data_IF_760113636732
#
_entry.id   IF_760113636732
#
_cell.length_a   1.000
_cell.length_b   1.000
_cell.length_c   1.000
_cell.angle_alpha   90.00
_cell.angle_beta   90.00
_cell.angle_gamma   90.00
#
_symmetry.space_group_name_H-M   'P 1'
#
loop_
_entity.id
_entity.type
_entity.pdbx_description
1 polymer ?
#
# COMPACT_ATOMS: atom_id res chain seq x y z
N UNK A 1 -28.23 11.27 -15.01
CA UNK A 1 -28.70 9.93 -14.73
C UNK A 1 -30.16 10.35 -15.14
N UNK A 2 -31.19 10.88 -13.99
CA UNK A 2 -32.33 11.93 -14.48
C UNK A 2 -32.76 11.33 -15.77
N UNK A 3 -32.41 11.92 -16.47
CA UNK A 3 -33.04 12.22 -17.67
C UNK A 3 -32.26 11.10 -18.77
N UNK A 4 -31.84 9.87 -18.28
CA UNK A 4 -31.57 8.71 -18.97
C UNK A 4 -32.54 7.23 -18.80
N UNK A 5 -33.01 6.95 -19.91
CA UNK A 5 -33.73 5.84 -19.39
C UNK A 5 -33.28 4.47 -19.55
N UNK A 6 -31.75 4.30 -19.75
CA UNK A 6 -31.14 2.94 -19.58
C UNK A 6 -30.12 3.02 -18.52
N UNK A 7 -29.90 4.04 -17.30
CA UNK A 7 -29.39 4.23 -16.19
C UNK A 7 -30.26 4.22 -15.46
N UNK A 8 -29.81 3.49 -14.57
CA UNK A 8 -30.27 3.25 -12.94
C UNK A 8 -29.30 3.74 -11.77
N UNK A 9 -29.37 4.70 -10.96
CA UNK A 9 -28.61 4.76 -10.08
C UNK A 9 -28.69 3.77 -8.80
N UNK A 10 -27.68 2.53 -8.27
CA UNK A 10 -27.51 1.75 -7.50
C UNK A 10 -26.96 2.54 -6.20
N UNK A 11 -25.81 3.05 -6.49
CA UNK A 11 -25.03 2.96 -5.47
C UNK A 11 -23.96 4.26 -5.72
N UNK A 12 -23.50 4.80 -4.59
CA UNK A 12 -22.74 6.12 -4.37
C UNK A 12 -20.79 5.31 -3.99
N UNK A 13 -19.97 5.59 -4.53
CA UNK A 13 -18.62 5.06 -3.97
C UNK A 13 -17.84 6.52 -3.90
N UNK A 14 -16.84 6.73 -2.42
CA UNK A 14 -15.92 7.47 -2.31
C UNK A 14 -14.87 6.62 -1.79
N UNK A 15 -13.73 7.00 -2.51
CA UNK A 15 -12.03 6.84 -1.43
C UNK A 15 -11.16 7.65 -1.23
N UNK A 16 -11.00 8.15 -0.21
CA UNK A 16 -10.41 9.37 0.48
C UNK A 16 -9.10 9.50 0.88
N UNK A 17 -8.72 8.11 0.48
CA UNK A 17 -6.95 8.04 0.33
C UNK A 17 -6.31 6.33 0.60
N UNK A 18 -4.92 7.11 0.81
CA UNK A 18 -4.26 5.20 0.63
C UNK A 18 -3.32 5.53 2.13
N UNK A 19 -2.88 4.47 2.69
CA UNK A 19 -1.94 4.51 3.66
C UNK A 19 -2.92 5.56 4.90
N UNK A 20 -3.57 5.20 5.30
CA UNK A 20 -4.43 6.31 6.52
C UNK A 20 -4.65 5.70 7.57
N UNK A 21 -4.15 6.32 8.66
CA UNK A 21 -3.97 5.86 10.05
C UNK A 21 -5.12 6.39 11.06
N UNK A 22 -5.47 7.57 10.92
CA UNK A 22 -6.53 8.25 11.37
C UNK A 22 -7.73 7.39 11.52
N UNK A 23 -8.72 7.31 12.26
CA UNK A 23 -10.31 6.35 12.10
C UNK A 23 -11.40 7.79 11.53
N UNK A 24 -10.92 9.20 11.89
CA UNK A 24 -11.46 9.90 11.87
C UNK A 24 -12.09 10.56 10.73
N UNK A 25 -11.33 10.51 9.38
CA UNK A 25 -11.28 10.43 7.92
C UNK A 25 -12.90 9.54 7.57
N UNK A 26 -12.58 8.05 7.91
CA UNK A 26 -13.40 7.75 7.89
C UNK A 26 -14.72 7.39 8.77
N UNK A 27 -14.92 7.87 9.72
CA UNK A 27 -15.98 8.26 10.65
C UNK A 27 -17.20 9.14 9.74
N UNK A 28 -16.29 10.27 9.53
CA UNK A 28 -16.60 11.50 8.55
C UNK A 28 -17.54 10.98 7.44
N UNK A 29 -16.62 9.61 6.95
CA UNK A 29 -16.97 9.37 5.56
C UNK A 29 -18.10 9.11 5.96
N UNK A 30 -18.97 8.27 6.61
CA UNK A 30 -20.06 7.69 6.92
C UNK A 30 -21.25 8.67 6.44
N UNK A 31 -21.02 9.35 7.43
CA UNK A 31 -22.28 10.64 7.47
C UNK A 31 -22.59 11.19 6.23
N UNK A 32 -21.22 11.86 5.97
CA UNK A 32 -21.16 12.53 4.22
C UNK A 32 -22.30 11.44 3.36
N UNK A 33 -21.89 10.05 3.32
CA UNK A 33 -22.25 9.55 2.43
C UNK A 33 -23.68 9.38 2.43
N UNK A 34 -24.64 9.00 3.73
CA UNK A 34 -26.00 9.35 4.14
C UNK A 34 -26.26 10.52 3.69
N UNK A 35 -25.49 11.44 3.79
CA UNK A 35 -26.20 13.07 3.01
C UNK A 35 -26.18 13.23 2.14
N UNK A 36 -25.29 12.39 0.84
CA UNK A 36 -25.69 12.35 -0.20
C UNK A 36 -26.65 11.44 -0.73
N UNK A 37 -27.12 10.64 0.09
CA UNK A 37 -28.22 9.73 -0.36
C UNK A 37 -29.58 10.33 0.44
N UNK A 38 -29.94 11.13 0.84
CA UNK A 38 -30.60 12.09 1.45
C UNK A 38 -30.87 13.29 0.00
N UNK A 39 -29.77 13.47 -0.64
CA UNK A 39 -29.80 14.41 -1.59
C UNK A 39 -30.68 13.80 -3.03
N UNK A 40 -29.78 13.03 -3.47
CA UNK A 40 -30.53 11.82 -4.38
C UNK A 40 -32.25 11.40 -4.15
N UNK A 41 -32.53 11.51 -2.98
CA UNK A 41 -33.82 11.51 -2.55
C UNK A 41 -34.19 12.44 -3.49
N UNK A 42 -34.04 13.93 -3.39
CA UNK A 42 -34.36 14.75 -3.66
C UNK A 42 -34.65 14.65 -5.37
N UNK A 43 -34.10 13.91 -5.49
CA UNK A 43 -34.21 13.96 -7.42
C UNK A 43 -35.11 12.05 -7.82
N UNK A 44 -35.34 11.99 -6.96
CA UNK A 44 -36.27 10.70 -6.86
C UNK A 44 -35.85 9.28 -7.40
N UNK A 45 -34.30 9.81 -6.74
CA UNK A 45 -32.76 8.18 -6.54
C UNK A 45 -33.03 7.38 -5.33
N UNK A 46 -33.59 5.88 -5.45
CA UNK A 46 -33.21 5.58 -4.25
C UNK A 46 -32.27 4.70 -4.19
N UNK A 47 -30.86 5.23 -3.44
CA UNK A 47 -29.74 4.63 -2.70
C UNK A 47 -29.93 3.49 -1.99
N UNK A 48 -29.31 2.58 -2.67
CA UNK A 48 -29.36 1.38 -1.90
C UNK A 48 -27.87 0.97 -1.14
N UNK A 49 -26.91 1.32 -2.21
CA UNK A 49 -25.33 0.70 -1.97
C UNK A 49 -24.56 1.99 -1.26
N UNK A 50 -23.77 2.01 -0.55
CA UNK A 50 -22.65 2.28 -0.28
C UNK A 50 -20.96 1.70 -0.32
N UNK A 51 -20.45 2.67 -0.87
CA UNK A 51 -19.09 1.87 -1.07
C UNK A 51 -18.01 2.62 -0.92
N UNK A 52 -17.54 2.18 0.16
CA UNK A 52 -16.48 3.51 1.31
C UNK A 52 -14.88 3.02 0.63
N UNK A 53 -14.86 2.49 -0.37
CA UNK A 53 -13.49 2.39 -1.06
C UNK A 53 -12.68 1.44 0.21
N UNK A 54 -11.46 1.62 0.31
CA UNK A 54 -10.16 1.27 1.02
C UNK A 54 -9.57 2.47 1.71
N UNK A 55 -8.23 1.92 1.75
CA UNK A 55 -7.58 3.13 2.22
C UNK A 55 -6.77 2.75 3.58
N UNK A 56 -6.98 2.21 4.63
CA UNK A 56 -6.38 1.54 5.57
C UNK A 56 -5.35 1.25 5.38
N UNK A 57 -4.19 2.01 6.29
CA UNK A 57 -2.77 1.85 6.23
C UNK A 57 -2.57 0.46 6.65
N UNK A 58 -1.24 -0.08 6.69
CA UNK A 58 -0.66 -1.01 7.30
C UNK A 58 1.49 -0.44 7.77
N UNK A 59 1.89 -1.56 8.77
CA UNK A 59 2.87 -1.23 9.13
C UNK A 59 3.94 -1.15 7.99
N UNK A 60 4.46 -0.49 7.64
CA UNK A 60 5.63 -1.05 6.46
C UNK A 60 6.84 -0.63 7.69
N UNK A 61 7.07 -0.15 8.55
CA UNK A 61 8.29 0.28 9.16
C UNK A 61 7.91 0.53 10.77
N UNK A 62 8.83 0.02 11.66
CA UNK A 62 8.32 0.46 13.37
C UNK A 62 7.78 1.42 14.06
N UNK A 63 7.75 2.69 13.45
CA UNK A 63 7.49 3.96 13.18
C UNK A 63 5.77 3.82 13.10
N UNK A 64 5.40 3.23 12.21
CA UNK A 64 3.64 3.05 11.66
C UNK A 64 3.21 2.09 12.55
N UNK A 65 1.65 2.89 12.78
CA UNK A 65 0.68 2.69 14.17
C UNK A 65 -0.77 2.37 13.35
N UNK A 66 -0.84 1.62 12.08
CA UNK A 66 -2.26 1.64 11.68
C UNK A 66 -3.05 0.93 12.75
N UNK A 67 -4.99 1.51 12.74
CA UNK A 67 -5.76 0.63 13.11
C UNK A 67 -5.54 -0.69 12.87
N UNK A 68 -6.37 -1.15 13.57
CA UNK A 68 -6.93 -2.96 12.92
C UNK A 68 -7.99 -2.57 12.08
N UNK A 69 -8.05 -4.04 11.14
CA UNK A 69 -9.51 -4.21 10.21
C UNK A 69 -10.65 -3.98 11.24
N UNK A 70 -10.30 -4.20 12.43
CA UNK A 70 -11.84 -4.31 13.31
C UNK A 70 -12.48 -3.16 13.42
N UNK A 71 -11.53 -2.44 14.02
CA UNK A 71 -11.29 -0.93 14.60
C UNK A 71 -12.09 -0.34 13.21
N UNK A 72 -11.57 -0.39 12.21
CA UNK A 72 -11.72 0.16 11.31
C UNK A 72 -12.90 0.14 10.85
N UNK A 73 -13.58 -0.93 10.36
CA UNK A 73 -14.73 -1.74 9.90
C UNK A 73 -15.70 -1.17 10.74
N UNK A 74 -15.79 -1.07 12.38
CA UNK A 74 -16.44 -1.00 13.32
C UNK A 74 -16.90 0.97 13.44
N UNK A 75 -15.88 1.23 12.84
CA UNK A 75 -15.63 2.66 12.48
C UNK A 75 -16.91 3.51 11.43
N UNK A 76 -16.35 3.04 10.48
CA UNK A 76 -17.41 3.04 9.39
C UNK A 76 -18.89 2.59 9.72
N UNK A 77 -18.82 1.50 10.26
CA UNK A 77 -20.39 0.98 9.98
C UNK A 77 -20.86 1.62 11.27
N UNK A 78 -20.49 2.10 12.08
CA UNK A 78 -21.46 2.72 13.59
C UNK A 78 -21.56 4.13 13.10
N UNK A 79 -20.81 4.68 11.91
CA UNK A 79 -21.20 5.69 11.64
C UNK A 79 -22.24 5.72 10.29
N UNK A 80 -22.70 5.06 9.22
CA UNK A 80 -23.20 5.06 8.70
C UNK A 80 -24.39 4.68 9.31
N UNK A 81 -24.55 3.79 10.62
CA UNK A 81 -25.65 3.32 10.80
C UNK A 81 -26.38 4.43 12.14
N UNK A 82 -25.55 5.08 12.79
CA UNK A 82 -25.94 6.55 13.45
C UNK A 82 -26.57 7.36 12.36
N UNK A 83 -25.81 7.53 11.84
CA UNK A 83 -26.28 8.61 10.58
C UNK A 83 -27.46 8.04 9.70
N UNK A 84 -27.66 7.17 9.40
CA UNK A 84 -29.14 6.30 8.69
C UNK A 84 -30.26 6.59 9.82
N UNK A 85 -29.73 6.19 11.08
CA UNK A 85 -31.06 6.64 12.08
C UNK A 85 -31.41 8.37 12.44
N UNK A 86 -30.26 8.65 12.75
CA UNK A 86 -30.28 10.32 12.36
C UNK A 86 -31.06 10.89 11.58
N UNK A 87 -31.21 10.60 10.73
CA UNK A 87 -32.05 11.25 9.11
C UNK A 87 -33.13 10.32 8.66
N UNK A 88 -33.69 8.93 9.64
CA UNK A 88 -34.70 7.89 9.18
C UNK A 88 -34.62 7.27 8.16
N UNK A 89 -33.21 6.58 7.81
CA UNK A 89 -33.77 5.96 6.89
C UNK A 89 -33.21 4.70 6.64
N UNK A 90 -33.88 4.10 5.92
CA UNK A 90 -33.00 2.06 6.07
C UNK A 90 -31.34 2.54 5.85
N UNK A 91 -30.92 1.03 5.79
CA UNK A 91 -29.79 0.78 6.39
C UNK A 91 -29.35 0.32 4.75
N UNK A 92 -28.17 0.90 3.81
CA UNK A 92 -27.53 0.65 2.66
C UNK A 92 -27.16 -0.24 2.99
N UNK A 93 -26.89 -0.98 2.06
CA UNK A 93 -25.46 -2.42 1.99
C UNK A 93 -24.19 -1.38 1.78
N UNK A 94 -23.28 -1.68 2.99
CA UNK A 94 -22.30 -1.51 2.93
C UNK A 94 -21.06 -2.17 2.56
N UNK A 95 -20.48 -1.48 1.62
CA UNK A 95 -18.82 -2.28 1.27
C UNK A 95 -17.96 -1.30 0.88
N UNK A 96 -17.02 -2.43 0.97
CA UNK A 96 -15.77 -1.57 0.97
C UNK A 96 -14.73 -2.15 0.30
N UNK A 97 -13.51 -1.74 -0.43
CA UNK A 97 -12.61 -1.98 -1.06
C UNK A 97 -11.03 -2.28 -0.41
N UNK A 98 -10.85 -3.24 0.71
CA UNK A 98 -9.29 -3.11 1.11
C UNK A 98 -8.66 -3.73 0.30
N UNK A 99 -7.72 -3.38 0.03
CA UNK A 99 -6.38 -4.06 -1.14
C UNK A 99 -5.49 -4.29 -0.10
N UNK A 100 -4.52 -3.19 0.02
CA UNK A 100 -3.37 -3.09 0.90
C UNK A 100 -3.60 -3.96 2.71
N UNK A 101 -4.12 -3.30 3.23
CA UNK A 101 -4.55 -4.15 4.58
C UNK A 101 -5.20 -5.72 4.28
N UNK A 102 -5.21 -6.21 3.11
CA UNK A 102 -5.13 -7.90 3.17
C UNK A 102 -3.95 -8.44 2.34
N UNK A 103 -3.40 -7.83 1.89
CA UNK A 103 -2.26 -8.57 0.95
C UNK A 103 -0.79 -8.44 1.15
N UNK A 104 -0.92 -6.72 1.51
CA UNK A 104 0.46 -6.30 1.73
C UNK A 104 1.74 -6.96 2.48
N UNK A 105 1.34 -7.31 3.34
CA UNK A 105 2.23 -8.31 4.91
C UNK A 105 2.21 -9.83 4.34
N UNK A 106 1.29 -10.05 3.30
CA UNK A 106 1.37 -11.11 2.99
C UNK A 106 2.61 -11.76 2.08
N UNK A 107 3.08 -10.45 1.36
CA UNK A 107 4.25 -10.61 0.34
C UNK A 107 5.40 -10.09 1.17
N UNK A 108 6.97 -10.75 0.72
CA UNK A 108 7.92 -10.86 0.86
C UNK A 108 8.91 -10.54 -0.74
N UNK A 109 9.50 -9.58 -0.72
CA UNK A 109 10.58 -9.27 -1.48
C UNK A 109 11.79 -9.92 -1.40
N UNK A 110 12.71 -10.84 -2.10
CA UNK A 110 13.76 -11.17 -1.65
C UNK A 110 14.81 -10.74 -2.86
N UNK A 111 15.98 -10.00 -2.58
CA UNK A 111 17.16 -9.28 -3.41
C UNK A 111 18.27 -9.82 -3.23
N UNK A 112 19.27 -10.18 -3.72
CA UNK A 112 20.64 -11.12 -3.86
C UNK A 112 21.29 -9.40 -3.67
N UNK A 113 22.36 -9.87 -2.84
CA UNK A 113 23.39 -8.58 -2.60
C UNK A 113 24.28 -8.83 -3.78
N UNK A 114 24.52 -7.65 -4.33
CA UNK A 114 25.69 -7.77 -5.55
C UNK A 114 27.28 -7.46 -5.16
N UNK A 115 27.32 -6.09 -5.59
CA UNK A 115 28.29 -5.64 -5.02
C UNK A 115 27.93 -3.87 -4.31
N UNK A 116 29.66 -4.21 -3.53
CA UNK A 116 29.93 -2.93 -2.29
C UNK A 116 30.52 -1.77 -3.05
N UNK A 117 30.13 -0.62 -2.39
CA UNK A 117 31.14 0.35 -3.06
C UNK A 117 30.96 1.58 -1.79
N UNK A 118 31.86 1.46 -0.93
CA UNK A 118 31.83 2.60 0.34
C UNK A 118 32.76 3.80 -0.42
N UNK A 119 31.84 5.42 -0.13
CA UNK A 119 32.23 6.53 -0.12
C UNK A 119 32.84 6.83 1.38
N UNK A 120 34.32 6.86 1.57
CA UNK A 120 34.60 7.28 3.21
C UNK A 120 33.84 8.54 3.73
N UNK A 121 33.61 8.20 4.27
CA UNK A 121 33.02 10.05 5.76
C UNK A 121 31.25 9.84 5.03
N UNK A 122 30.99 9.25 3.93
CA UNK A 122 29.65 9.23 3.34
C UNK A 122 28.47 8.23 3.63
N UNK A 123 28.89 6.95 2.65
CA UNK A 123 27.71 6.23 3.00
C UNK A 123 28.77 4.64 2.18
N UNK A 124 27.98 3.32 2.71
CA UNK A 124 28.12 2.05 1.86
C UNK A 124 27.04 2.16 0.94
N UNK A 125 27.21 1.88 -0.23
CA UNK A 125 25.82 1.11 -0.93
C UNK A 125 26.21 -0.20 -1.32
N UNK A 126 25.16 -0.98 -1.31
CA UNK A 126 24.58 -2.48 -1.56
C UNK A 126 23.92 -2.15 -3.19
N UNK A 127 24.66 -2.72 -3.93
CA UNK A 127 23.85 -3.14 -5.44
C UNK A 127 23.16 -4.31 -5.27
N UNK A 128 21.42 -4.68 -5.70
CA UNK A 128 20.71 -5.37 -5.15
C UNK A 128 20.82 -6.19 -6.55
N UNK A 129 19.98 -7.29 -7.15
CA UNK A 129 19.99 -7.69 -8.37
C UNK A 129 18.05 -7.56 -9.33
N UNK A 130 17.38 -6.60 -8.16
CA UNK A 130 16.63 -5.98 -8.35
C UNK A 130 16.47 -4.75 -8.22
N UNK A 131 14.80 -4.01 -8.23
CA UNK A 131 15.41 -2.17 -8.24
C UNK A 131 14.09 -1.47 -8.75
N UNK A 132 13.52 -0.73 -9.13
CA UNK A 132 12.82 0.00 -9.07
C UNK A 132 11.60 -0.04 -10.70
N UNK A 133 12.25 -1.34 -10.72
CA UNK A 133 11.24 -1.85 -11.51
C UNK A 133 10.08 -3.19 -11.70
N UNK A 134 10.82 -3.40 -10.09
CA UNK A 134 9.94 -4.35 -9.54
C UNK A 134 9.24 -3.64 -8.32
N UNK A 135 10.20 -2.91 -7.21
CA UNK A 135 9.32 -2.43 -6.55
C UNK A 135 10.13 -0.67 -6.59
N UNK A 136 8.91 -0.04 -7.47
CA UNK A 136 8.68 1.37 -8.01
C UNK A 136 8.40 2.46 -6.49
N UNK A 137 8.31 1.81 -5.70
CA UNK A 137 7.63 2.68 -4.50
C UNK A 137 8.17 3.72 -3.37
N UNK A 138 9.41 3.06 -3.70
CA UNK A 138 10.61 4.13 -2.77
C UNK A 138 10.84 5.49 -3.83
N UNK A 139 11.03 5.30 -4.87
CA UNK A 139 11.23 6.34 -6.01
C UNK A 139 9.75 6.84 -6.54
N UNK A 140 8.94 6.59 -6.41
CA UNK A 140 7.40 7.05 -6.76
C UNK A 140 6.62 7.68 -5.44
N UNK A 141 6.69 7.73 -4.74
CA UNK A 141 6.16 8.05 -3.08
C UNK A 141 7.15 7.86 -2.00
N UNK A 142 8.50 7.37 -2.05
CA UNK A 142 9.02 8.16 -1.06
C UNK A 142 8.62 7.11 -0.27
N UNK A 143 8.51 5.82 -0.40
CA UNK A 143 7.67 5.16 0.65
C UNK A 143 9.25 4.39 1.22
N UNK A 144 9.07 4.20 2.48
CA UNK A 144 10.29 2.89 3.00
C UNK A 144 9.35 1.82 3.63
N UNK A 145 10.33 0.75 3.77
CA UNK A 145 9.91 0.04 4.14
C UNK A 145 11.02 -0.77 5.19
N UNK A 146 10.31 -1.90 5.82
CA UNK A 146 11.48 -2.85 6.82
C UNK A 146 12.17 -3.87 6.10
N UNK A 147 13.19 -4.41 6.39
CA UNK A 147 14.01 -5.23 5.51
C UNK A 147 15.35 -5.69 6.65
N UNK A 148 15.67 -6.95 6.47
CA UNK A 148 16.35 -7.83 7.09
C UNK A 148 17.29 -8.56 6.54
N UNK A 149 18.47 -9.30 6.85
CA UNK A 149 19.47 -10.29 6.46
C UNK A 149 18.60 -11.53 6.31
N UNK A 150 18.35 -12.26 5.39
CA UNK A 150 17.65 -13.93 5.63
C UNK A 150 18.31 -14.53 6.34
N UNK A 151 19.78 -14.66 6.16
CA UNK A 151 20.88 -15.28 7.70
C UNK A 151 20.62 -15.31 8.82
N UNK A 152 20.60 -13.83 9.06
CA UNK A 152 20.19 -13.15 10.59
C UNK A 152 18.49 -12.17 10.85
N UNK A 153 17.56 -12.67 11.05
CA UNK A 153 16.86 -11.82 10.71
C UNK A 153 16.05 -11.22 11.66
N UNK A 154 16.64 -11.61 13.29
CA UNK A 154 16.52 -11.07 14.33
C UNK A 154 17.39 -10.23 14.57
N UNK A 155 18.67 -9.85 13.95
CA UNK A 155 20.02 -9.23 14.62
C UNK A 155 19.33 -8.03 13.70
N UNK A 156 18.95 -6.79 13.67
CA UNK A 156 18.86 -5.31 13.49
C UNK A 156 19.66 -4.17 14.29
N UNK A 157 20.17 -5.04 14.98
CA UNK A 157 20.46 -4.09 16.02
C UNK A 157 22.14 -4.01 15.22
N UNK A 158 22.36 -3.53 14.36
CA UNK A 158 23.67 -3.32 13.58
C UNK A 158 23.78 -1.64 13.65
N UNK A 159 25.31 -1.72 13.97
CA UNK A 159 25.37 0.09 13.46
C UNK A 159 26.00 -0.06 12.14
N UNK A 160 25.83 -1.01 11.47
CA UNK A 160 26.26 -0.93 10.25
C UNK A 160 25.03 -0.55 8.87
N UNK A 161 25.18 0.66 8.37
CA UNK A 161 23.92 1.60 7.80
C UNK A 161 24.89 1.34 6.43
N UNK A 162 23.51 1.40 5.39
CA UNK A 162 23.48 1.06 3.95
C UNK A 162 22.62 1.72 3.07
N UNK A 163 22.92 2.23 2.18
CA UNK A 163 22.37 2.81 1.04
C UNK A 163 21.54 1.53 0.18
N UNK A 164 20.84 0.98 -0.26
CA UNK A 164 20.08 -0.30 -1.10
C UNK A 164 20.19 0.56 -2.40
N UNK A 165 20.97 0.29 -3.46
CA UNK A 165 20.61 0.30 -4.63
C UNK A 165 20.16 -0.43 -5.96
N UNK A 166 19.49 -0.48 -6.57
CA UNK A 166 18.86 -1.50 -7.65
C UNK A 166 19.67 -1.87 -8.93
N UNK A 167 19.41 -2.18 -9.85
CA UNK A 167 20.22 -2.49 -10.83
C UNK A 167 20.23 -1.76 -12.13
N UNK A 168 19.39 -0.46 -12.18
CA UNK A 168 19.03 -0.48 -13.30
C UNK A 168 20.03 1.76 -13.87
N UNK A 169 19.95 1.73 -14.92
CA UNK A 169 21.09 2.96 -15.04
C UNK A 169 20.02 3.91 -14.74
N UNK A 170 19.72 4.43 -13.53
CA UNK A 170 18.92 5.52 -13.00
C UNK A 170 19.19 5.57 -11.77
N UNK A 171 19.49 7.39 -11.18
CA UNK A 171 19.85 7.71 -10.28
C UNK A 171 19.35 7.65 -8.93
N UNK A 172 17.60 7.55 -9.42
CA UNK A 172 16.76 7.43 -8.43
C UNK A 172 16.41 5.87 -8.10
N UNK A 173 17.11 5.27 -8.61
CA UNK A 173 17.43 3.91 -7.99
C UNK A 173 17.78 2.84 -7.44
N UNK A 174 17.08 4.15 -5.75
CA UNK A 174 17.65 3.74 -4.66
C UNK A 174 15.96 3.07 -4.12
N UNK A 175 16.46 1.78 -3.35
CA UNK A 175 15.16 0.71 -2.60
C UNK A 175 15.41 1.42 -1.23
N UNK A 176 16.66 1.52 -0.69
CA UNK A 176 16.77 2.51 0.96
C UNK A 176 17.80 3.04 0.82
N UNK A 177 17.39 4.29 1.00
CA UNK A 177 18.15 5.99 1.14
C UNK A 177 19.02 5.22 2.64
N UNK A 178 18.97 4.50 3.50
CA UNK A 178 19.44 4.47 4.74
C UNK A 178 18.65 3.21 5.55
N UNK A 179 19.41 1.91 5.94
CA UNK A 179 19.01 0.91 6.62
C UNK A 179 20.31 0.37 7.30
N UNK A 180 19.84 0.02 8.92
CA UNK A 180 20.50 -0.62 9.59
C UNK A 180 20.59 -2.17 8.88
N UNK A 181 21.34 -2.72 8.84
CA UNK A 181 21.55 -4.44 8.79
C UNK A 181 22.87 -4.74 9.24
N UNK A 182 22.76 -6.49 9.46
CA UNK A 182 23.85 -6.87 10.40
C UNK A 182 25.02 -6.67 8.73
N UNK A 183 26.22 -7.33 9.13
CA UNK A 183 27.42 -7.06 8.64
C UNK A 183 26.72 -8.21 7.36
N UNK A 184 27.03 -7.53 5.95
CA UNK A 184 26.83 -7.76 4.62
C UNK A 184 27.57 -8.00 3.95
N UNK A 185 27.56 -9.47 3.30
CA UNK A 185 29.05 -9.94 2.02
C UNK A 185 28.26 -10.01 0.18
N UNK A 186 28.71 -9.68 -0.27
CA UNK A 186 28.41 -10.31 -1.62
C UNK A 186 27.66 -11.56 -2.18
N UNK A 187 26.38 -11.64 -2.19
CA UNK A 187 25.44 -13.35 -2.47
C UNK A 187 24.52 -13.74 -1.31
N UNK A 188 24.42 -12.66 0.15
CA UNK A 188 23.55 -12.57 0.90
C UNK A 188 22.56 -12.25 0.31
N UNK A 189 21.39 -12.86 1.25
CA UNK A 189 19.97 -12.07 0.90
C UNK A 189 19.24 -11.08 1.52
N UNK A 190 19.05 -10.13 0.80
CA UNK A 190 17.84 -9.58 2.03
C UNK A 190 16.34 -9.74 1.53
N UNK A 191 15.92 -9.92 2.39
CA UNK A 191 13.98 -9.84 2.85
C UNK A 191 13.50 -8.51 2.80
N UNK A 192 13.09 -8.09 1.90
CA UNK A 192 11.77 -7.09 2.15
C UNK A 192 10.71 -6.86 2.40
N UNK A 193 9.99 -6.76 3.80
CA UNK A 193 8.85 -7.01 4.01
C UNK A 193 7.66 -6.24 3.37
N UNK A 194 6.06 -6.56 3.89
CA UNK A 194 5.05 -5.62 3.19
C UNK A 194 5.07 -5.33 1.59
N UNK A 195 5.40 -6.30 0.80
CA UNK A 195 5.57 -5.81 -0.41
C UNK A 195 4.43 -6.56 -1.75
N UNK A 196 3.23 -7.35 -0.58
CA UNK A 196 2.46 -7.73 -1.29
C UNK A 196 1.34 -7.11 -2.36
N UNK A 197 1.09 -5.92 -1.66
CA UNK A 197 0.38 -4.81 -2.53
C UNK A 197 1.62 -3.61 -3.45
N UNK A 198 0.86 -4.07 -4.62
CA UNK A 198 1.75 -2.30 -5.33
C UNK A 198 3.12 -2.50 -6.27
N UNK A 199 3.71 -3.55 -5.46
CA UNK A 199 4.85 -3.64 -6.42
C UNK A 199 4.39 -4.72 -7.73
N UNK A 200 4.13 -5.80 -7.77
CA UNK A 200 4.27 -6.25 -8.96
C UNK A 200 3.26 -5.96 -10.02
N UNK A 201 1.92 -5.40 -9.16
CA UNK A 201 0.99 -4.69 -10.12
C UNK A 201 1.36 -3.25 -10.53
N UNK A 202 2.58 -3.12 -10.03
CA UNK A 202 3.53 -1.67 -10.61
C UNK A 202 4.30 -1.52 -11.01
N UNK A 203 4.88 -2.98 -10.89
CA UNK A 203 6.00 -3.36 -12.34
C UNK A 203 6.14 -2.86 -13.11
N UNK A 204 7.65 -2.61 -13.82
CA UNK A 204 7.63 -1.53 -14.98
C UNK A 204 9.09 -2.54 -15.79
N UNK A 205 8.78 -1.91 -17.27
CA UNK A 205 10.05 -2.66 -17.83
C UNK A 205 10.79 -1.58 -18.06
N UNK A 206 11.60 -0.40 -17.06
CA UNK A 206 12.20 0.62 -17.04
C UNK A 206 13.69 0.22 -17.35
N UNK A 207 14.56 0.62 -18.18
CA UNK A 207 15.58 0.70 -19.03
C UNK A 207 16.10 -0.43 -18.45
N UNK A 208 16.61 -1.17 -19.95
CA UNK A 208 17.28 -2.99 -20.10
C UNK A 208 16.41 -3.77 -19.50
N UNK A 209 15.58 -3.95 -18.84
CA UNK A 209 14.25 -4.89 -18.33
C UNK A 209 13.38 -5.60 -19.47
N UNK A 210 14.09 -6.11 -20.54
CA UNK A 210 13.47 -6.49 -21.25
C UNK A 210 12.67 -8.17 -20.86
N UNK A 211 12.96 -8.47 -19.58
CA UNK A 211 11.89 -9.69 -18.94
C UNK A 211 11.61 -9.89 -18.22
N UNK A 212 10.05 -8.91 -18.34
CA UNK A 212 8.99 -9.76 -17.21
C UNK A 212 9.08 -11.22 -18.04
N UNK A 213 9.87 -12.05 -17.19
CA UNK A 213 9.53 -13.95 -17.82
C UNK A 213 8.37 -14.23 -17.60
N UNK A 214 7.43 -14.02 -18.61
CA UNK A 214 6.52 -14.78 -18.45
C UNK A 214 6.64 -16.34 -19.19
N UNK A 215 7.91 -16.83 -19.41
CA UNK A 215 8.17 -17.89 -19.72
C UNK A 215 9.15 -18.40 -18.86
N UNK A 216 9.30 -18.32 -17.98
CA UNK A 216 9.91 -19.51 -16.94
C UNK A 216 8.34 -19.71 -16.05
N UNK A 217 7.15 -19.24 -16.12
CA UNK A 217 6.16 -19.94 -15.42
C UNK A 217 5.15 -20.76 -16.14
N UNK A 218 6.03 -21.51 -17.27
CA UNK A 218 5.20 -22.29 -18.34
C UNK A 218 6.62 -23.46 -18.06
N UNK A 219 5.98 -24.63 -17.23
CA UNK A 219 7.06 -25.77 -17.26
C UNK A 219 6.99 -26.63 -18.79
#
# INVERSE_FOLDING_TARGET
>A
ISETKHLKLKGIHAHIGSQIFELDPHNDLGEIMVNVILDAKKFDHNIKEINVGGGLGIKYTESDDPPSIDEWVKTISSSVVEACKKYNLDFPTLMCEPGRSIVSTAGITIYKIGAFKEIPGIRTYLSVDGGMSDNPRPITYQSNYSACLVSNPLNNNSNNKYTIAGKHCESGDVLFKEIDLAECKTGDLICVFGTGAYNNSMSSNSVSYTHLRAHETCP
#
